data_IF_857267023398
#
_entry.id   IF_857267023398
#
_cell.length_a   1.000
_cell.length_b   1.000
_cell.length_c   1.000
_cell.angle_alpha   90.00
_cell.angle_beta   90.00
_cell.angle_gamma   90.00
#
_symmetry.space_group_name_H-M   'P 1'
#
loop_
_entity.id
_entity.type
_entity.pdbx_description
1 polymer ?
#
# COMPACT_ATOMS: atom_id res chain seq x y z
N UNK A 1 7.96 -23.16 16.75
CA UNK A 1 7.77 -22.47 17.80
C UNK A 1 7.87 -23.16 19.11
N UNK A 2 8.43 -23.04 20.04
CA UNK A 2 8.15 -23.59 21.93
C UNK A 2 8.36 -23.04 22.75
N UNK A 3 8.04 -22.80 23.80
CA UNK A 3 8.39 -21.74 24.94
C UNK A 3 8.26 -22.99 25.93
N UNK A 4 9.70 -23.54 26.54
CA UNK A 4 9.65 -24.54 27.18
C UNK A 4 10.21 -24.48 28.35
N UNK A 5 9.57 -24.99 29.72
CA UNK A 5 10.30 -25.02 31.04
C UNK A 5 11.51 -25.73 31.46
N UNK A 6 12.18 -25.16 31.64
CA UNK A 6 13.66 -26.22 31.55
C UNK A 6 13.77 -26.47 33.24
N UNK A 7 14.11 -27.59 33.34
CA UNK A 7 14.75 -27.91 35.01
C UNK A 7 15.22 -27.45 36.04
N UNK A 8 15.83 -26.05 35.45
CA UNK A 8 16.21 -24.68 36.29
C UNK A 8 14.85 -24.22 36.61
N UNK A 9 14.03 -24.14 36.38
CA UNK A 9 12.75 -23.16 36.63
C UNK A 9 12.70 -22.18 35.73
N UNK A 10 13.46 -21.85 34.87
CA UNK A 10 13.74 -21.05 33.67
C UNK A 10 12.80 -21.23 32.30
N UNK A 11 12.46 -20.63 31.77
CA UNK A 11 11.46 -20.27 30.42
C UNK A 11 12.41 -20.03 29.23
N UNK A 12 12.92 -21.39 28.45
CA UNK A 12 13.69 -21.34 26.66
C UNK A 12 12.52 -21.17 25.96
N UNK A 13 12.48 -19.52 25.35
CA UNK A 13 11.85 -19.60 24.44
C UNK A 13 12.69 -19.66 22.93
N UNK A 14 12.22 -20.90 21.69
CA UNK A 14 13.10 -21.19 20.29
C UNK A 14 11.94 -20.68 19.36
N UNK A 15 12.83 -20.03 18.82
CA UNK A 15 11.92 -19.42 17.71
C UNK A 15 12.63 -19.19 16.00
N UNK A 16 12.16 -19.26 15.08
CA UNK A 16 12.33 -19.22 13.86
C UNK A 16 11.32 -18.26 13.21
N UNK A 17 12.08 -17.38 13.17
CA UNK A 17 11.62 -15.77 12.70
C UNK A 17 10.93 -15.63 11.40
N UNK A 18 11.66 -16.65 10.02
CA UNK A 18 11.62 -16.86 8.64
C UNK A 18 11.25 -18.34 8.66
N UNK A 19 10.51 -19.04 9.22
CA UNK A 19 10.05 -20.58 9.18
C UNK A 19 11.21 -21.67 9.00
N UNK A 20 11.21 -22.73 8.61
CA UNK A 20 12.28 -23.76 9.63
C UNK A 20 13.26 -23.91 8.79
N UNK A 21 13.71 -23.05 8.13
CA UNK A 21 14.80 -22.47 7.42
C UNK A 21 15.64 -21.22 8.11
N UNK A 22 14.98 -20.65 8.68
CA UNK A 22 15.27 -18.92 9.13
C UNK A 22 16.17 -19.15 10.00
N UNK A 23 16.45 -17.94 10.40
CA UNK A 23 17.31 -17.69 11.65
C UNK A 23 17.06 -17.86 12.94
N UNK A 24 17.44 -19.14 13.80
CA UNK A 24 17.51 -19.60 15.37
C UNK A 24 17.80 -18.63 16.12
N UNK A 25 16.41 -18.08 16.93
CA UNK A 25 16.63 -17.07 17.97
C UNK A 25 16.39 -17.97 19.70
N UNK A 26 17.35 -18.44 20.19
CA UNK A 26 16.84 -18.93 21.46
C UNK A 26 17.81 -18.32 23.06
N UNK A 27 16.15 -17.60 23.48
CA UNK A 27 16.54 -16.89 25.01
C UNK A 27 16.31 -17.99 26.34
N UNK A 28 16.37 -17.77 27.45
CA UNK A 28 15.85 -18.21 28.33
C UNK A 28 15.38 -16.93 29.09
N UNK A 29 14.11 -17.36 29.94
CA UNK A 29 13.57 -16.11 30.72
C UNK A 29 13.13 -16.57 32.30
N UNK A 30 13.06 -15.74 32.98
CA UNK A 30 13.02 -15.86 34.36
C UNK A 30 10.96 -16.12 34.52
N UNK A 31 10.41 -15.91 33.76
CA UNK A 31 9.01 -16.13 33.83
C UNK A 31 8.24 -16.72 32.29
N UNK A 32 6.76 -16.79 32.44
CA UNK A 32 6.51 -17.41 31.29
C UNK A 32 5.98 -16.26 30.75
N UNK A 33 5.79 -15.59 30.85
CA UNK A 33 4.91 -14.16 30.56
C UNK A 33 5.50 -13.09 29.99
N UNK A 34 7.24 -12.84 30.58
CA UNK A 34 8.17 -12.40 29.70
C UNK A 34 8.57 -12.78 27.89
N UNK A 35 8.80 -14.60 28.65
CA UNK A 35 9.03 -15.46 27.35
C UNK A 35 8.06 -15.26 26.36
N UNK A 36 6.51 -15.41 26.69
CA UNK A 36 5.23 -14.91 25.59
C UNK A 36 5.58 -13.60 25.24
N UNK A 37 5.83 -12.48 25.76
CA UNK A 37 6.28 -11.21 25.47
C UNK A 37 6.92 -11.08 24.33
N UNK A 38 8.27 -11.97 24.77
CA UNK A 38 9.55 -11.99 23.79
C UNK A 38 9.44 -12.91 22.11
N UNK A 39 7.89 -13.66 22.43
CA UNK A 39 7.95 -14.52 21.46
C UNK A 39 7.42 -13.73 20.36
N UNK A 40 5.76 -12.62 20.95
CA UNK A 40 5.44 -12.15 20.05
C UNK A 40 6.17 -10.67 19.68
N UNK A 41 7.33 -10.04 20.49
CA UNK A 41 7.61 -8.91 19.90
C UNK A 41 8.87 -9.62 18.61
N UNK A 42 9.26 -10.77 18.84
CA UNK A 42 9.68 -11.02 17.31
C UNK A 42 9.60 -11.69 16.48
N UNK A 43 8.20 -11.84 16.68
CA UNK A 43 7.13 -12.07 15.81
C UNK A 43 6.67 -10.83 14.75
N UNK A 44 6.27 -10.10 15.74
CA UNK A 44 6.08 -8.65 14.97
C UNK A 44 7.44 -8.00 14.52
N UNK A 45 8.44 -8.26 15.07
CA UNK A 45 9.62 -7.81 13.75
C UNK A 45 10.19 -8.22 13.11
N UNK A 46 9.28 -9.81 12.69
CA UNK A 46 10.18 -10.74 12.00
C UNK A 46 8.54 -10.19 10.44
N UNK A 47 7.48 -9.94 10.81
CA UNK A 47 6.62 -9.23 9.95
C UNK A 47 6.34 -7.61 9.06
N UNK A 48 6.69 -7.08 10.72
CA UNK A 48 7.19 -5.55 10.47
C UNK A 48 8.83 -5.59 9.99
N UNK A 49 9.19 -5.63 8.69
CA UNK A 49 10.77 -5.74 8.38
C UNK A 49 10.87 -4.46 8.18
N UNK A 50 11.56 -3.66 9.75
CA UNK A 50 11.93 -1.99 8.83
C UNK A 50 13.07 -1.72 8.20
N UNK A 51 13.91 -2.98 8.10
CA UNK A 51 14.76 -2.63 6.56
C UNK A 51 14.17 -3.28 5.41
N UNK A 52 12.98 -3.69 5.33
CA UNK A 52 12.19 -3.34 3.69
C UNK A 52 11.91 -2.34 3.52
N UNK A 53 11.90 -1.50 2.45
CA UNK A 53 11.20 -0.68 2.12
C UNK A 53 9.66 -1.35 2.20
N UNK A 54 8.66 -0.37 2.69
CA UNK A 54 7.49 -0.37 2.59
C UNK A 54 7.02 -0.60 1.26
N UNK A 55 5.78 -1.67 1.45
CA UNK A 55 5.47 -2.13 0.01
C UNK A 55 5.36 -0.91 -0.92
N UNK A 56 5.31 -0.78 -1.89
CA UNK A 56 5.13 0.35 -3.00
C UNK A 56 3.84 0.08 -3.40
N UNK A 57 3.34 1.12 -3.24
CA UNK A 57 1.64 1.02 -3.91
C UNK A 57 1.79 1.02 -5.23
N UNK A 58 1.32 0.03 -5.63
CA UNK A 58 1.15 -0.56 -6.81
C UNK A 58 -0.40 -0.42 -7.38
N UNK A 59 -1.08 0.12 -7.11
CA UNK A 59 -2.55 0.46 -6.94
C UNK A 59 -2.74 0.55 -8.41
N UNK A 60 -3.79 0.66 -9.11
CA UNK A 60 -3.95 1.29 -10.54
C UNK A 60 -4.78 2.73 -10.13
N UNK A 61 -4.89 3.41 -11.56
CA UNK A 61 -5.21 4.90 -11.31
C UNK A 61 -6.66 4.38 -11.34
N UNK A 62 -7.09 3.82 -11.57
CA UNK A 62 -9.29 3.50 -11.23
C UNK A 62 -9.17 3.28 -10.05
N UNK A 63 -8.43 2.55 -9.40
CA UNK A 63 -8.45 2.31 -7.74
C UNK A 63 -8.67 3.40 -7.27
N UNK A 64 -7.47 4.44 -7.53
CA UNK A 64 -7.13 5.45 -6.78
C UNK A 64 -8.36 6.14 -6.54
N UNK A 65 -8.87 6.73 -8.18
CA UNK A 65 -10.26 7.38 -8.44
C UNK A 65 -11.21 6.94 -7.50
N UNK A 66 -11.37 5.34 -7.31
CA UNK A 66 -12.62 4.53 -6.80
C UNK A 66 -12.18 5.27 -5.13
N UNK A 67 -11.00 5.14 -4.57
CA UNK A 67 -10.74 5.02 -2.94
C UNK A 67 -11.15 7.06 -3.36
N UNK A 68 -10.54 7.81 -3.85
CA UNK A 68 -10.64 9.07 -3.87
C UNK A 68 -12.53 9.68 -3.68
N UNK A 69 -12.75 8.85 -4.60
CA UNK A 69 -14.45 9.22 -4.42
C UNK A 69 -14.80 9.05 -3.44
N UNK A 70 -14.73 7.53 -2.82
CA UNK A 70 -14.82 6.94 -1.55
C UNK A 70 -14.91 8.13 -0.45
N UNK A 71 -13.72 8.59 -0.32
CA UNK A 71 -13.17 9.44 0.74
C UNK A 71 -13.35 10.96 0.94
N UNK A 72 -13.64 11.43 -0.74
CA UNK A 72 -13.69 13.23 -0.59
C UNK A 72 -14.84 13.42 -1.66
N UNK A 73 -14.79 12.38 -2.83
CA UNK A 73 -15.48 12.90 -4.08
C UNK A 73 -17.07 13.38 -4.26
N UNK A 74 -17.21 12.34 -3.27
CA UNK A 74 -19.09 11.64 -2.59
C UNK A 74 -19.33 12.74 -2.26
N UNK A 75 -18.70 14.10 -1.35
CA UNK A 75 -19.07 15.44 -0.78
C UNK A 75 -19.38 16.19 -1.65
N UNK A 76 -18.86 16.44 -3.20
CA UNK A 76 -18.86 17.27 -3.98
C UNK A 76 -19.95 17.72 -4.78
N UNK A 77 -20.40 18.11 -5.17
CA UNK A 77 -21.39 18.51 -5.64
C UNK A 77 -21.34 18.26 -7.49
N UNK A 78 -20.19 17.88 -7.78
CA UNK A 78 -19.60 17.69 -8.97
C UNK A 78 -18.58 16.39 -8.85
N UNK A 79 -18.88 15.73 -7.80
CA UNK A 79 -18.32 14.66 -7.44
C UNK A 79 -18.01 13.32 -8.92
N UNK A 80 -19.37 12.87 -8.68
CA UNK A 80 -20.06 11.85 -9.61
C UNK A 80 -19.84 12.04 -11.27
N UNK A 81 -19.56 13.52 -11.86
CA UNK A 81 -18.98 14.09 -12.78
C UNK A 81 -17.33 13.95 -12.98
N UNK A 82 -16.60 14.40 -12.06
CA UNK A 82 -15.68 14.32 -12.10
C UNK A 82 -14.96 12.83 -11.84
N UNK A 83 -15.35 11.73 -10.80
CA UNK A 83 -14.81 10.66 -10.98
C UNK A 83 -15.20 10.62 -12.14
N UNK A 84 -16.68 10.38 -13.10
CA UNK A 84 -16.45 9.70 -14.90
C UNK A 84 -15.52 10.22 -15.14
N UNK A 85 -15.09 11.44 -15.44
CA UNK A 85 -14.03 11.79 -16.35
C UNK A 85 -12.39 11.39 -15.88
N UNK A 86 -12.44 11.01 -14.49
CA UNK A 86 -10.84 10.77 -14.10
C UNK A 86 -10.89 9.35 -14.53
N UNK A 87 -11.91 8.03 -14.64
CA UNK A 87 -11.94 7.14 -15.12
C UNK A 87 -11.99 6.70 -16.87
N UNK A 88 -12.43 7.92 -17.79
CA UNK A 88 -12.31 8.05 -18.61
C UNK A 88 -11.27 8.39 -19.28
N UNK A 89 -10.33 9.18 -18.83
CA UNK A 89 -8.57 9.58 -18.61
C UNK A 89 -7.80 8.45 -18.22
N UNK A 90 -8.17 7.11 -16.73
CA UNK A 90 -7.47 6.22 -16.85
C UNK A 90 -7.37 5.16 -17.86
N UNK A 91 -8.88 5.07 -18.09
CA UNK A 91 -9.27 3.96 -19.15
C UNK A 91 -8.46 4.34 -20.80
N UNK A 92 -8.21 5.77 -20.87
CA UNK A 92 -7.47 6.00 -21.96
C UNK A 92 -6.04 6.06 -21.94
N UNK A 93 -5.53 6.29 -20.81
CA UNK A 93 -4.07 5.49 -20.71
C UNK A 93 -3.66 4.75 -20.44
N UNK A 94 -4.71 3.63 -20.75
CA UNK A 94 -4.45 2.09 -20.63
C UNK A 94 -4.54 1.62 -19.16
N UNK A 95 -5.11 2.55 -18.45
CA UNK A 95 -5.14 2.20 -16.82
C UNK A 95 -3.96 1.76 -16.17
N UNK A 96 -2.88 2.54 -16.01
CA UNK A 96 -1.32 2.76 -15.63
C UNK A 96 -1.42 3.10 -13.95
N UNK A 97 -0.51 1.84 -13.54
CA UNK A 97 -0.19 2.16 -11.92
C UNK A 97 0.43 3.72 -11.67
N UNK A 98 -0.91 4.08 -10.44
CA UNK A 98 -0.80 5.48 -10.26
C UNK A 98 0.28 6.15 -10.09
N UNK A 99 1.52 5.41 -9.46
CA UNK A 99 2.87 5.88 -9.05
C UNK A 99 3.51 6.14 -10.13
N UNK A 100 2.70 5.35 -11.74
CA UNK A 100 3.87 5.58 -12.85
C UNK A 100 3.39 6.35 -13.62
N UNK A 101 2.39 7.02 -13.19
CA UNK A 101 1.68 8.34 -14.13
C UNK A 101 2.56 9.56 -14.06
N UNK A 102 3.00 9.96 -15.18
CA UNK A 102 4.08 11.72 -15.55
C UNK A 102 3.16 12.21 -16.55
N UNK A 103 3.56 13.45 -16.31
CA UNK A 103 3.25 14.54 -17.09
C UNK A 103 2.86 14.37 -18.49
N UNK A 104 3.98 13.64 -18.56
CA UNK A 104 3.92 13.25 -19.93
C UNK A 104 2.98 12.30 -20.72
N UNK A 105 2.57 11.22 -20.00
CA UNK A 105 1.44 10.70 -20.38
C UNK A 105 0.08 11.70 -20.09
N UNK A 106 -0.12 12.18 -19.54
CA UNK A 106 -0.91 13.13 -19.50
C UNK A 106 -0.90 14.31 -20.61
N UNK A 107 0.38 14.67 -20.87
CA UNK A 107 0.58 15.51 -22.58
C UNK A 107 -0.18 14.60 -23.59
N UNK A 108 0.17 13.18 -23.83
CA UNK A 108 -0.58 12.06 -24.69
C UNK A 108 -1.72 12.72 -24.74
N UNK A 109 -2.66 12.02 -23.16
CA UNK A 109 -3.52 12.26 -23.55
C UNK A 109 -4.29 13.89 -23.73
N UNK A 110 -3.82 15.04 -23.43
CA UNK A 110 -4.50 16.32 -23.81
C UNK A 110 -4.19 16.15 -25.91
N UNK A 111 -2.71 15.18 -25.73
CA UNK A 111 -2.88 15.88 -27.78
C UNK A 111 -4.26 14.73 -28.04
N UNK A 112 -4.17 13.75 -27.75
CA UNK A 112 -5.78 13.34 -28.28
C UNK A 112 -7.08 14.14 -27.87
N UNK A 113 -7.13 14.84 -26.55
CA UNK A 113 -8.31 14.99 -26.56
C UNK A 113 -8.64 16.44 -26.72
N UNK A 114 -7.69 17.36 -27.45
CA UNK A 114 -7.94 18.44 -28.54
C UNK A 114 -8.11 18.11 -29.71
N UNK A 115 -8.38 17.02 -30.40
CA UNK A 115 -8.62 16.57 -31.72
C UNK A 115 -10.39 16.42 -31.49
N UNK A 116 -10.80 16.10 -29.78
CA UNK A 116 -12.17 15.62 -30.03
C UNK A 116 -12.91 16.78 -29.19
N UNK A 117 -12.17 17.26 -28.45
CA UNK A 117 -12.89 18.51 -27.45
C UNK A 117 -12.43 19.64 -27.49
N UNK A 118 -13.26 20.93 -27.12
CA UNK A 118 -12.30 22.56 -27.11
C UNK A 118 -10.89 22.09 -26.17
N UNK A 119 -10.30 23.34 -26.55
CA UNK A 119 -9.23 23.00 -25.52
C UNK A 119 -9.19 23.47 -24.05
N UNK A 120 -9.90 24.66 -23.79
CA UNK A 120 -11.01 25.16 -22.71
C UNK A 120 -11.20 23.27 -21.64
N UNK A 121 -12.04 22.75 -22.37
CA UNK A 121 -12.22 21.50 -21.68
C UNK A 121 -10.82 20.61 -21.60
N UNK A 122 -10.02 20.27 -22.54
CA UNK A 122 -9.24 19.93 -22.28
C UNK A 122 -8.66 20.05 -21.33
N UNK A 123 -7.87 21.53 -21.11
CA UNK A 123 -7.57 22.39 -19.77
C UNK A 123 -7.82 21.75 -18.31
N UNK A 124 -8.88 22.42 -18.71
CA UNK A 124 -10.17 21.63 -17.21
C UNK A 124 -10.28 20.07 -16.63
N UNK A 125 -9.93 19.35 -17.41
CA UNK A 125 -9.49 17.91 -16.94
C UNK A 125 -7.94 17.63 -16.15
N UNK A 126 -6.94 18.56 -16.63
CA UNK A 126 -5.68 18.63 -15.81
C UNK A 126 -5.75 19.50 -14.68
N UNK A 127 -6.67 19.88 -13.96
CA UNK A 127 -6.82 20.28 -12.86
C UNK A 127 -7.56 19.30 -11.70
N UNK A 128 -8.00 18.34 -12.46
CA UNK A 128 -8.16 16.79 -11.66
C UNK A 128 -7.10 15.84 -11.52
N UNK A 129 -6.01 16.21 -11.72
CA UNK A 129 -5.26 15.05 -11.94
C UNK A 129 -3.71 15.77 -11.23
N UNK A 130 -3.58 16.96 -10.72
CA UNK A 130 -2.71 17.85 -10.39
C UNK A 130 -3.25 17.71 -9.14
#
# INVERSE_FOLDING_TARGET
>A
MSIRKQPNGKYLVELYAQGRGGKRTRKTFSTQAEAKRFEQFTLNEAEQKPWLPEKDDNRRLDELIEVWFSLHGQALNDGKKRKSKLLAMSLLMGNPIARNVIAKDFSKYRQLRIQTVSVKTANNAQTYLN
#
